data_IF_925011365992
#
_entry.id   IF_925011365992
#
_cell.length_a   1.000
_cell.length_b   1.000
_cell.length_c   1.000
_cell.angle_alpha   90.00
_cell.angle_beta   90.00
_cell.angle_gamma   90.00
#
_symmetry.space_group_name_H-M   'P 1'
#
loop_
_entity.id
_entity.type
_entity.pdbx_description
1 polymer ?
#
# COMPACT_ATOMS: atom_id res chain seq x y z
N UNK A 1 8.36 -61.41 -39.40
CA UNK A 1 7.60 -60.61 -38.24
C UNK A 1 8.48 -60.13 -37.20
N UNK A 2 9.12 -59.04 -37.01
CA UNK A 2 9.33 -58.47 -36.01
C UNK A 2 8.98 -57.19 -35.77
N UNK A 3 8.35 -56.92 -34.29
CA UNK A 3 8.04 -55.79 -33.76
C UNK A 3 8.93 -54.68 -33.63
N UNK A 4 9.29 -53.74 -33.62
CA UNK A 4 9.87 -52.87 -33.33
C UNK A 4 9.44 -51.66 -32.45
N UNK A 5 8.95 -51.75 -31.48
CA UNK A 5 8.42 -50.93 -30.97
C UNK A 5 9.60 -50.24 -29.94
N UNK A 6 9.78 -48.71 -30.68
CA UNK A 6 10.65 -47.62 -29.68
C UNK A 6 9.90 -47.34 -29.01
N UNK A 7 9.74 -47.34 -27.89
CA UNK A 7 9.12 -46.53 -26.94
C UNK A 7 9.92 -44.72 -27.36
N UNK A 8 8.95 -43.94 -27.32
CA UNK A 8 9.73 -42.59 -27.40
C UNK A 8 9.61 -42.37 -25.74
N UNK A 9 10.90 -42.07 -25.27
CA UNK A 9 11.10 -41.10 -23.73
C UNK A 9 11.02 -40.07 -24.18
N UNK A 10 9.90 -39.48 -24.25
CA UNK A 10 9.88 -38.09 -23.96
C UNK A 10 9.88 -38.05 -22.68
N UNK A 11 11.16 -37.46 -22.21
CA UNK A 11 11.81 -36.71 -20.99
C UNK A 11 11.34 -35.56 -21.49
N UNK A 12 10.07 -35.21 -20.52
CA UNK A 12 9.71 -33.77 -20.22
C UNK A 12 10.59 -33.08 -19.30
N UNK A 13 11.33 -32.09 -19.91
CA UNK A 13 11.78 -31.59 -18.75
C UNK A 13 11.14 -30.68 -18.40
N UNK A 14 10.30 -30.98 -16.83
CA UNK A 14 9.50 -29.81 -16.37
C UNK A 14 10.91 -29.40 -15.45
N UNK A 15 11.42 -27.66 -16.21
CA UNK A 15 11.80 -27.31 -15.71
C UNK A 15 11.21 -26.38 -14.44
N UNK A 16 11.63 -26.36 -13.32
CA UNK A 16 11.06 -25.69 -12.02
C UNK A 16 11.19 -24.46 -12.98
N UNK A 17 9.99 -23.47 -13.01
CA UNK A 17 10.45 -21.99 -13.46
C UNK A 17 10.38 -21.68 -12.08
N UNK A 18 11.58 -20.61 -11.94
CA UNK A 18 11.50 -19.98 -10.68
C UNK A 18 10.26 -19.18 -10.20
N UNK A 19 9.15 -19.22 -9.54
CA UNK A 19 8.14 -18.86 -9.45
C UNK A 19 8.20 -17.45 -9.34
N UNK A 20 7.82 -16.41 -9.85
CA UNK A 20 7.55 -14.73 -10.13
C UNK A 20 7.91 -14.26 -8.25
N UNK A 21 8.32 -13.49 -7.88
CA UNK A 21 8.25 -12.94 -6.71
C UNK A 21 6.85 -12.39 -6.45
N UNK A 22 6.40 -11.69 -6.73
CA UNK A 22 4.81 -11.23 -6.89
C UNK A 22 3.93 -12.49 -6.65
N UNK A 23 3.67 -13.21 -7.45
CA UNK A 23 3.07 -14.54 -7.23
C UNK A 23 2.87 -15.56 -6.15
N UNK A 24 4.49 -14.91 -5.51
CA UNK A 24 4.56 -15.68 -3.93
C UNK A 24 3.60 -15.44 -3.06
N UNK A 25 2.57 -16.65 -2.37
CA UNK A 25 1.67 -16.57 -1.18
C UNK A 25 2.54 -16.01 0.40
N UNK A 26 2.24 -15.32 1.02
CA UNK A 26 2.60 -14.60 2.40
C UNK A 26 1.89 -15.95 2.88
N UNK A 27 3.06 -15.91 4.20
CA UNK A 27 2.74 -17.16 5.37
C UNK A 27 2.83 -15.92 6.62
N UNK A 28 1.50 -15.48 7.23
CA UNK A 28 1.84 -14.82 8.53
C UNK A 28 0.77 -15.27 8.98
N UNK A 29 -0.26 -16.07 9.36
CA UNK A 29 -0.70 -16.71 10.38
C UNK A 29 -0.03 -16.54 11.90
N UNK A 30 1.30 -16.87 12.04
CA UNK A 30 1.54 -16.62 13.66
C UNK A 30 3.00 -15.39 13.13
N UNK A 31 3.02 -13.82 13.84
CA UNK A 31 4.31 -13.71 13.61
C UNK A 31 5.60 -14.15 13.61
N UNK A 32 5.96 -15.69 13.99
CA UNK A 32 7.43 -16.21 13.89
C UNK A 32 7.07 -16.73 12.51
N UNK A 33 5.91 -17.40 11.78
CA UNK A 33 5.66 -18.06 10.55
C UNK A 33 5.88 -16.38 9.19
N UNK A 34 5.51 -15.18 9.77
CA UNK A 34 5.88 -14.01 8.62
C UNK A 34 7.05 -13.47 8.93
N UNK A 35 8.02 -13.79 10.15
CA UNK A 35 9.66 -13.97 9.65
C UNK A 35 10.04 -14.71 9.48
N UNK A 36 10.37 -15.88 9.57
CA UNK A 36 10.09 -17.14 8.63
C UNK A 36 10.06 -16.75 7.14
N UNK A 37 9.39 -16.41 6.63
CA UNK A 37 8.77 -16.41 5.52
C UNK A 37 9.41 -15.32 4.77
N UNK A 38 9.60 -13.67 5.75
CA UNK A 38 10.22 -12.57 4.89
C UNK A 38 11.86 -12.99 4.94
N UNK A 39 12.61 -14.15 5.47
CA UNK A 39 13.78 -14.32 5.47
C UNK A 39 13.91 -15.39 4.03
N UNK A 40 12.85 -15.97 4.09
CA UNK A 40 12.79 -17.16 2.66
C UNK A 40 12.96 -16.80 1.19
N UNK A 41 11.59 -15.35 1.10
CA UNK A 41 12.25 -14.46 0.30
C UNK A 41 13.65 -13.68 -0.35
N UNK A 42 14.28 -13.43 0.93
CA UNK A 42 15.63 -12.80 0.43
C UNK A 42 15.28 -11.36 -0.85
N UNK A 43 16.08 -10.96 -1.19
CA UNK A 43 16.30 -9.79 -2.18
C UNK A 43 15.09 -9.59 -3.06
N UNK A 44 14.50 -10.91 -3.24
CA UNK A 44 13.77 -10.44 -4.72
C UNK A 44 12.21 -9.53 -4.33
N UNK A 45 11.98 -9.50 -3.23
CA UNK A 45 10.36 -8.44 -2.63
C UNK A 45 11.12 -7.03 -2.32
N UNK A 46 10.40 -6.31 -3.32
CA UNK A 46 10.57 -5.11 -3.03
C UNK A 46 9.99 -4.65 -1.78
N UNK A 47 10.83 -4.82 -0.32
CA UNK A 47 10.82 -4.88 0.92
C UNK A 47 10.22 -3.13 1.64
N UNK A 48 11.14 -2.50 0.79
CA UNK A 48 10.19 -1.04 0.98
C UNK A 48 8.73 -0.79 0.71
N UNK A 49 8.73 -1.18 -0.11
CA UNK A 49 7.01 -0.78 -0.60
C UNK A 49 6.14 -1.80 -0.06
N UNK A 50 6.63 -3.53 0.22
CA UNK A 50 5.59 -3.95 1.29
C UNK A 50 5.48 -3.62 2.69
N UNK A 51 6.88 -3.11 3.06
CA UNK A 51 6.48 -2.49 4.77
C UNK A 51 5.54 -1.33 4.66
N UNK A 52 5.82 -0.21 3.13
CA UNK A 52 4.59 0.91 3.27
C UNK A 52 3.57 0.26 3.25
N UNK A 53 3.18 -1.32 2.50
CA UNK A 53 1.75 -1.52 1.94
C UNK A 53 1.09 -2.44 3.84
N UNK A 54 2.37 -2.70 4.43
CA UNK A 54 1.97 -3.11 5.74
C UNK A 54 1.40 -2.20 7.05
N UNK A 55 2.16 -0.92 6.86
CA UNK A 55 1.72 0.55 7.61
C UNK A 55 0.42 1.07 7.35
N UNK A 56 0.07 1.12 5.77
CA UNK A 56 -1.19 1.76 5.34
C UNK A 56 -2.16 0.44 5.59
N UNK A 57 -2.24 -0.86 5.91
CA UNK A 57 -3.61 -2.03 5.86
C UNK A 57 -3.34 -1.60 7.73
N UNK A 58 -2.41 -1.16 8.31
CA UNK A 58 -2.42 -1.01 10.02
C UNK A 58 -2.70 0.54 10.29
N UNK A 59 -2.93 1.07 9.71
CA UNK A 59 -3.81 2.23 9.64
C UNK A 59 -5.20 2.35 8.99
N UNK A 60 -5.15 2.02 8.32
CA UNK A 60 -6.97 1.42 7.60
C UNK A 60 -7.64 0.61 8.47
N UNK A 61 -7.18 -0.44 9.60
CA UNK A 61 -7.39 -0.91 10.63
C UNK A 61 -7.94 -0.31 11.48
N UNK A 62 -7.03 0.53 12.24
CA UNK A 62 -7.34 1.47 13.01
C UNK A 62 -7.83 2.74 12.56
N UNK A 63 -8.53 3.80 11.51
CA UNK A 63 -9.05 4.43 11.24
C UNK A 63 -10.74 3.38 10.98
N UNK A 64 -10.93 2.36 10.95
CA UNK A 64 -11.73 1.39 10.61
C UNK A 64 -12.56 0.99 11.91
N UNK A 65 -11.22 1.16 12.84
CA UNK A 65 -11.15 1.06 14.46
C UNK A 65 -11.59 -0.57 14.01
N UNK A 66 -11.63 -1.08 13.23
CA UNK A 66 -11.54 -2.63 13.38
C UNK A 66 -11.06 -3.78 14.14
N UNK A 67 -9.91 -3.45 15.05
CA UNK A 67 -9.47 -3.40 15.99
C UNK A 67 -9.00 -2.90 16.73
N UNK A 68 -8.44 -3.39 18.12
CA UNK A 68 -8.02 -2.36 19.12
C UNK A 68 -6.56 -2.46 20.20
N UNK A 69 -5.94 -1.40 20.38
CA UNK A 69 -4.41 -1.93 21.10
C UNK A 69 -3.61 -2.55 19.83
N UNK A 70 -2.29 -2.74 20.13
CA UNK A 70 -0.94 -2.96 19.05
C UNK A 70 -1.00 -4.55 18.03
N UNK A 71 -1.88 -5.25 20.14
CA UNK A 71 -1.18 -6.71 19.85
C UNK A 71 -2.69 -7.40 18.21
N UNK A 72 -3.84 -6.52 18.91
CA UNK A 72 -4.66 -6.92 17.71
C UNK A 72 -4.71 -6.24 16.62
N UNK A 73 -4.43 -5.04 16.18
CA UNK A 73 -3.81 -4.63 15.02
C UNK A 73 -3.18 -5.31 14.13
N UNK A 74 -1.78 -6.07 15.22
CA UNK A 74 -0.91 -6.59 14.33
C UNK A 74 -1.49 -7.94 13.85
N UNK A 75 -2.19 -8.99 14.58
CA UNK A 75 -3.13 -9.67 14.51
C UNK A 75 -4.06 -10.19 13.60
N UNK A 76 -4.43 -8.59 13.05
CA UNK A 76 -5.58 -8.30 11.78
C UNK A 76 -4.89 -8.23 11.07
N UNK A 77 -3.74 -7.64 11.06
CA UNK A 77 -2.79 -7.23 9.53
C UNK A 77 -2.37 -8.30 9.51
N UNK A 78 -1.69 -9.14 9.67
CA UNK A 78 -1.29 -10.99 9.54
C UNK A 78 -2.11 -11.36 9.66
N UNK A 79 -3.78 -11.89 9.80
CA UNK A 79 -5.05 -12.28 9.17
C UNK A 79 -5.02 -11.29 7.91
N UNK A 80 -4.96 -10.36 7.42
CA UNK A 80 -5.44 -9.57 6.35
C UNK A 80 -4.45 -10.46 5.27
N UNK A 81 -3.19 -10.62 5.42
CA UNK A 81 -2.32 -11.09 4.47
C UNK A 81 -2.05 -12.34 4.31
N UNK A 82 -1.98 -12.84 5.07
CA UNK A 82 -1.86 -14.66 5.18
C UNK A 82 -2.93 -15.29 3.95
N UNK A 83 -2.07 -16.09 3.45
CA UNK A 83 -2.53 -17.27 2.11
C UNK A 83 -2.57 -15.55 0.72
N UNK A 84 -2.48 -14.67 1.07
CA UNK A 84 -2.12 -13.32 0.06
C UNK A 84 -1.50 -13.47 -0.52
N UNK A 85 -1.00 -13.48 -2.48
CA UNK A 85 0.36 -12.70 -2.89
C UNK A 85 0.91 -11.46 -2.68
N UNK A 86 2.01 -11.49 -2.67
CA UNK A 86 3.09 -10.29 -2.57
C UNK A 86 2.68 -9.12 -3.26
N UNK A 87 1.55 -9.33 -4.47
CA UNK A 87 1.33 -8.31 -5.86
C UNK A 87 0.01 -7.67 -4.70
N UNK A 88 -0.98 -8.74 -4.34
CA UNK A 88 -2.03 -8.49 -3.66
C UNK A 88 -1.85 -7.74 -2.50
N UNK A 89 -0.63 -8.04 -1.76
CA UNK A 89 -0.50 -7.15 -0.77
C UNK A 89 0.04 -5.24 -0.74
N UNK A 90 0.72 -5.83 -2.01
CA UNK A 90 1.02 -3.85 -2.54
C UNK A 90 0.27 -3.24 -3.12
N UNK A 91 -0.71 -4.05 -3.93
CA UNK A 91 -1.86 -3.49 -4.56
C UNK A 91 -2.63 -2.54 -3.28
N UNK A 92 -3.16 -3.70 -2.25
CA UNK A 92 -3.97 -2.97 -1.64
C UNK A 92 -3.35 -2.18 -0.29
N UNK A 93 -2.19 -2.04 -0.66
CA UNK A 93 -1.72 -1.49 0.82
C UNK A 93 -1.51 -0.02 -0.15
N UNK A 94 -1.16 -0.06 -1.30
CA UNK A 94 -0.95 1.02 -2.14
C UNK A 94 -2.42 1.90 -2.76
N UNK A 95 -3.22 0.73 -2.28
CA UNK A 95 -4.54 1.49 -3.23
C UNK A 95 -5.07 2.27 -1.71
N UNK A 96 -4.84 1.67 -0.38
CA UNK A 96 -5.14 2.57 1.26
C UNK A 96 -4.44 3.54 1.34
N UNK A 97 -3.26 3.81 0.51
CA UNK A 97 -2.64 5.22 0.95
C UNK A 97 -3.08 6.21 0.21
N UNK A 98 -3.48 5.84 -1.46
CA UNK A 98 -3.82 6.69 -2.32
C UNK A 98 -5.35 7.23 -1.36
N UNK A 99 -6.37 6.84 -0.74
CA UNK A 99 -7.58 6.49 -0.46
C UNK A 99 -7.32 7.35 0.66
N UNK A 100 -6.22 7.45 1.93
CA UNK A 100 -6.13 8.62 2.91
C UNK A 100 -5.86 9.27 2.29
N UNK A 101 -4.90 9.20 1.59
CA UNK A 101 -4.14 10.55 0.95
C UNK A 101 -5.16 11.46 0.59
N UNK A 102 -5.88 10.86 -0.38
CA UNK A 102 -7.09 12.02 -1.33
C UNK A 102 -7.93 12.80 0.07
N UNK A 103 -8.20 11.40 0.97
CA UNK A 103 -8.94 11.99 2.43
C UNK A 103 -8.25 13.51 3.40
N UNK A 104 -7.36 13.31 3.10
CA UNK A 104 -6.61 14.27 3.88
C UNK A 104 -6.21 15.44 2.90
N UNK A 105 -6.13 15.31 1.80
CA UNK A 105 -6.19 16.25 1.32
C UNK A 105 -7.59 16.89 0.76
N UNK A 106 -8.82 16.06 0.87
CA UNK A 106 -10.26 17.01 0.77
C UNK A 106 -10.49 17.80 1.95
N UNK A 107 -9.90 17.17 3.31
CA UNK A 107 -10.00 17.80 4.49
C UNK A 107 -9.20 19.33 4.97
N UNK A 108 -7.58 19.31 3.81
CA UNK A 108 -6.96 20.51 3.84
C UNK A 108 -7.83 21.12 3.31
N UNK A 109 -7.95 20.83 1.90
CA UNK A 109 -8.71 22.01 1.33
C UNK A 109 -9.93 22.72 1.68
N UNK A 110 -11.06 21.58 2.73
CA UNK A 110 -12.51 22.14 3.16
C UNK A 110 -11.63 22.92 4.40
N UNK A 111 -10.46 22.90 4.89
CA UNK A 111 -10.37 23.90 6.12
C UNK A 111 -9.48 25.05 5.67
N UNK A 112 -9.12 25.22 4.44
CA UNK A 112 -8.70 26.39 3.94
C UNK A 112 -9.55 26.97 3.38
N UNK A 113 -10.36 26.63 3.25
CA UNK A 113 -11.92 27.06 2.44
C UNK A 113 -12.62 27.86 3.58
N UNK A 114 -12.68 27.23 4.76
CA UNK A 114 -12.99 27.44 6.06
C UNK A 114 -12.47 29.03 6.35
N UNK A 115 -11.28 28.65 6.73
CA UNK A 115 -10.58 29.90 6.85
C UNK A 115 -10.06 31.33 5.86
N UNK A 116 -10.42 30.86 4.82
CA UNK A 116 -10.65 32.20 3.50
C UNK A 116 -11.99 32.79 3.91
N UNK A 117 -13.16 32.30 4.20
CA UNK A 117 -14.24 32.53 4.92
C UNK A 117 -14.09 33.73 5.95
N UNK A 118 -13.20 33.61 7.31
CA UNK A 118 -13.37 33.95 8.12
C UNK A 118 -12.59 35.17 7.79
N UNK A 119 -11.46 35.34 6.82
CA UNK A 119 -10.99 36.31 6.58
C UNK A 119 -11.91 37.68 5.89
N UNK A 120 -13.24 37.37 5.71
CA UNK A 120 -14.54 38.29 5.02
C UNK A 120 -15.03 38.99 6.46
N UNK A 121 -14.69 38.55 7.31
CA UNK A 121 -15.59 39.35 8.91
C UNK A 121 -14.72 40.07 9.03
N UNK A 122 -15.30 40.98 9.96
CA UNK A 122 -14.42 42.27 10.56
C UNK A 122 -13.97 41.65 11.61
N UNK A 123 -12.37 41.63 11.72
CA UNK A 123 -11.32 41.38 12.56
C UNK A 123 -10.41 42.32 12.93
N UNK A 124 -9.61 42.49 13.47
CA UNK A 124 -8.36 42.99 13.93
C UNK A 124 -7.34 42.46 13.02
N UNK A 125 -6.66 43.25 12.63
CA UNK A 125 -5.51 42.99 11.95
C UNK A 125 -4.53 41.96 12.40
N UNK A 126 -3.82 41.74 13.92
CA UNK A 126 -3.44 40.43 14.56
C UNK A 126 -3.94 39.63 14.00
N UNK A 127 -5.71 39.56 13.94
CA UNK A 127 -6.20 37.75 13.52
C UNK A 127 -6.46 37.63 12.48
N UNK A 128 -6.81 38.97 11.47
CA UNK A 128 -5.81 38.99 9.75
C UNK A 128 -4.41 38.32 9.51
N UNK A 129 -3.79 38.96 10.05
CA UNK A 129 -1.97 38.00 9.77
C UNK A 129 -2.10 36.68 10.33
N UNK A 130 -2.69 36.53 11.51
CA UNK A 130 -2.27 35.32 11.99
C UNK A 130 -3.32 34.23 11.25
N UNK A 131 -4.83 34.48 10.71
CA UNK A 131 -5.04 33.60 9.22
C UNK A 131 -4.65 33.30 8.03
N UNK A 132 -4.01 34.47 7.80
CA UNK A 132 -2.93 34.28 6.22
C UNK A 132 -1.99 33.34 6.21
N UNK A 133 -0.92 33.42 7.86
CA UNK A 133 -0.27 32.37 7.74
C UNK A 133 -0.63 30.96 8.13
N UNK A 134 -1.83 31.24 8.72
CA UNK A 134 -2.47 29.83 8.88
C UNK A 134 -3.01 28.64 7.32
N UNK A 135 -3.34 29.84 6.40
CA UNK A 135 -3.96 29.63 5.10
C UNK A 135 -2.97 29.16 4.36
N UNK A 136 -1.36 29.72 4.47
CA UNK A 136 0.03 29.42 3.57
C UNK A 136 0.72 28.03 4.39
N UNK A 137 0.36 28.16 5.74
CA UNK A 137 0.74 26.52 6.04
C UNK A 137 -0.12 25.49 5.58
N UNK A 138 -1.37 25.85 5.53
CA UNK A 138 -2.36 24.41 5.21
C UNK A 138 -2.42 24.43 3.82
N UNK A 139 -1.85 25.46 3.16
CA UNK A 139 -1.87 25.49 1.23
C UNK A 139 -0.60 24.60 0.93
N UNK A 140 0.36 24.65 1.80
CA UNK A 140 1.71 24.46 1.21
C UNK A 140 1.53 22.86 1.93
N UNK A 141 0.97 22.22 2.58
CA UNK A 141 0.27 20.83 3.26
C UNK A 141 -0.15 19.95 2.12
N UNK A 142 -1.16 21.09 1.72
CA UNK A 142 -2.05 20.69 0.33
C UNK A 142 -1.58 20.23 -0.78
N UNK A 143 -0.44 20.93 -0.94
CA UNK A 143 0.19 20.80 -2.42
C UNK A 143 1.89 19.82 -1.72
N UNK A 144 1.87 19.61 -0.68
CA UNK A 144 2.41 18.69 -0.31
C UNK A 144 2.08 17.01 -0.85
N UNK A 145 0.63 17.06 -0.15
CA UNK A 145 -0.29 15.87 -0.17
C UNK A 145 -0.44 15.48 -1.35
N UNK A 146 -0.79 16.37 -2.61
CA UNK A 146 -0.87 16.23 -3.69
C UNK A 146 -0.28 15.52 -4.48
N UNK A 147 1.32 15.79 -4.25
CA UNK A 147 2.44 15.36 -4.83
C UNK A 147 2.48 13.80 -4.33
N UNK A 148 2.40 13.24 -3.19
CA UNK A 148 2.63 12.15 -2.18
C UNK A 148 1.19 11.23 -3.24
N UNK A 149 -0.02 12.26 -3.36
CA UNK A 149 -1.35 11.33 -4.08
C UNK A 149 -0.58 10.71 -5.49
N UNK A 150 -0.08 11.95 -6.04
CA UNK A 150 0.55 11.35 -8.20
C UNK A 150 1.55 10.32 -7.15
N UNK A 151 2.48 10.44 -6.65
CA UNK A 151 3.50 9.47 -6.16
C UNK A 151 2.68 7.86 -5.75
N UNK A 152 1.85 7.90 -4.76
CA UNK A 152 1.63 6.64 -4.67
C UNK A 152 0.30 6.27 -5.72
N UNK A 153 -0.47 6.91 -6.54
CA UNK A 153 -0.85 6.37 -7.84
C UNK A 153 0.00 5.72 -8.97
N UNK A 154 1.44 6.32 -9.04
CA UNK A 154 2.32 5.77 -9.85
C UNK A 154 2.74 4.54 -9.83
N UNK A 155 2.94 4.39 -8.02
CA UNK A 155 3.26 3.15 -7.71
C UNK A 155 2.44 1.99 -7.80
N UNK A 156 0.96 2.83 -7.41
CA UNK A 156 -0.06 1.76 -7.53
C UNK A 156 -0.51 1.09 -8.85
N UNK A 157 -0.33 1.50 -9.78
CA UNK A 157 -0.07 1.51 -11.53
C UNK A 157 0.83 0.75 -11.54
N UNK A 158 2.20 0.98 -11.34
CA UNK A 158 3.49 -0.09 -11.42
C UNK A 158 2.85 -1.48 -10.88
N UNK A 159 2.24 -1.38 -9.58
CA UNK A 159 2.09 -2.87 -9.64
C UNK A 159 0.52 -3.64 -9.69
N UNK A 160 -0.19 -2.87 -10.57
CA UNK A 160 -1.17 -3.66 -11.35
C UNK A 160 -0.89 -3.85 -12.90
N UNK A 161 -0.18 -3.18 -13.45
CA UNK A 161 0.67 -3.49 -14.68
C UNK A 161 1.32 -4.85 -14.68
N UNK A 162 2.34 -4.61 -13.49
CA UNK A 162 3.32 -5.62 -13.54
C UNK A 162 2.28 -7.38 -13.83
N UNK A 163 1.49 -7.52 -13.63
CA UNK A 163 0.57 -8.83 -13.90
C UNK A 163 -0.20 -8.84 -15.23
N UNK A 164 0.01 -7.57 -15.91
CA UNK A 164 -0.68 -7.62 -17.01
C UNK A 164 -0.46 -8.20 -18.21
N UNK A 165 1.15 -7.87 -18.21
CA UNK A 165 1.92 -8.78 -19.85
C UNK A 165 1.94 -9.86 -19.73
N UNK A 166 1.09 -10.76 -19.07
CA UNK A 166 0.74 -12.55 -19.28
C UNK A 166 -0.51 -13.13 -20.29
#
# INVERSE_FOLDING_TARGET
>A
MQKWLWVCTMAVLAGCARQEPLDRTVRADTPVNLALWRGKQGRDVAWKDFDVALQELRLDIMIAKAASGAQAIDERVRHTIDGQTVRWVLREGWQKRVERLRNEHDQLEAFITQNKSFRSQPGTQEADDHLEDKIDQLTAQRDRTERDIEEAERKLAEWRETGAER
#
